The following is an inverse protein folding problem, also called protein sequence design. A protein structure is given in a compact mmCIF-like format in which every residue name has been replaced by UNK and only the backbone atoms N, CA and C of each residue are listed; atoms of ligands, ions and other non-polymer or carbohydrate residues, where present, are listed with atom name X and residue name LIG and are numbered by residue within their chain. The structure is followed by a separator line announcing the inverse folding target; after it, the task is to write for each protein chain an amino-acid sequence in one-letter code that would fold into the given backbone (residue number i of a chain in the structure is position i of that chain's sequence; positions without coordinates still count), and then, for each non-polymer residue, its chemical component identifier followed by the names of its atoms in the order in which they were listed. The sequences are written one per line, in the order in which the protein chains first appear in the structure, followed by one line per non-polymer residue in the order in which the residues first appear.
data_IF_505835123561
#
_entry.id   IF_505835123561
#
_cell.length_a   1.000
_cell.length_b   1.000
_cell.length_c   1.000
_cell.angle_alpha   90.00
_cell.angle_beta   90.00
_cell.angle_gamma   90.00
#
_symmetry.space_group_name_H-M   'P 1'
#
loop_
_entity.id
_entity.type
_entity.pdbx_description
1 polymer ?
#
# COMPACT_ATOMS: atom_id res chain seq x y z
N UNK A 1 15.22 6.35 -0.78
CA UNK A 1 14.45 5.14 -0.58
C UNK A 1 14.06 5.13 -1.98
N UNK A 2 14.56 4.07 -2.94
CA UNK A 2 13.70 4.32 -4.42
C UNK A 2 12.47 2.63 -4.25
N UNK A 3 11.15 3.64 -4.57
CA UNK A 3 9.94 2.53 -4.31
C UNK A 3 10.07 1.78 -5.44
N UNK A 4 10.36 0.67 -5.26
CA UNK A 4 10.02 -0.47 -6.99
C UNK A 4 8.22 -0.91 -6.70
N UNK A 5 7.49 -1.15 -5.35
CA UNK A 5 6.21 -1.19 -5.68
C UNK A 5 5.54 -0.43 -3.92
N UNK A 6 4.15 -0.27 -4.63
CA UNK A 6 3.20 0.04 -3.30
C UNK A 6 2.06 -1.27 -3.45
N UNK A 7 1.60 -1.80 -2.61
CA UNK A 7 0.63 -2.69 -2.32
C UNK A 7 -0.57 -2.57 -0.71
N UNK A 8 -1.76 -1.89 -1.07
CA UNK A 8 -2.70 -1.50 -0.80
C UNK A 8 -3.40 -2.80 -0.38
N UNK A 9 -3.93 -3.93 1.12
CA UNK A 9 -3.86 -5.03 1.35
C UNK A 9 -5.37 -4.30 2.50
N UNK A 10 -6.74 -5.00 2.21
CA UNK A 10 -7.96 -5.12 3.09
C UNK A 10 -7.44 -5.67 4.47
N UNK A 11 -8.27 -5.52 5.50
CA UNK A 11 -8.46 -6.37 6.62
C UNK A 11 -8.49 -8.02 6.78
N UNK A 12 -8.38 -8.29 5.10
CA UNK A 12 -8.84 -9.81 4.64
C UNK A 12 -7.90 -10.18 3.83
N UNK A 13 -6.62 -9.55 4.28
CA UNK A 13 -5.33 -9.96 3.21
C UNK A 13 -5.46 -9.81 1.72
N UNK A 14 -6.49 -9.43 1.24
CA UNK A 14 -6.72 -8.93 -0.16
C UNK A 14 -6.15 -7.87 -0.47
N UNK A 15 -5.54 -7.79 -1.85
CA UNK A 15 -5.12 -6.93 -2.77
C UNK A 15 -5.83 -5.76 -2.99
N UNK A 16 -6.30 -4.72 -2.59
CA UNK A 16 -7.28 -3.44 -3.17
C UNK A 16 -6.25 -2.71 -4.37
N UNK A 17 -5.02 -2.34 -3.81
CA UNK A 17 -4.64 -1.28 -5.07
C UNK A 17 -2.84 -1.88 -5.44
N UNK A 18 -2.33 -2.10 -6.37
CA UNK A 18 -0.85 -2.16 -6.40
C UNK A 18 -0.23 -0.86 -7.27
N UNK A 19 0.82 -0.52 -7.17
CA UNK A 19 1.07 0.33 -7.87
C UNK A 19 2.95 0.29 -7.83
N UNK A 20 3.65 0.05 -9.27
CA UNK A 20 4.66 0.04 -9.14
C UNK A 20 5.47 1.15 -9.68
N UNK A 21 6.86 0.94 -8.95
CA UNK A 21 7.87 2.52 -9.32
C UNK A 21 7.06 4.14 -8.79
N UNK A 22 6.60 3.88 -7.61
CA UNK A 22 5.48 5.22 -7.60
C UNK A 22 6.08 5.55 -6.01
N UNK A 23 5.54 6.43 -5.49
CA UNK A 23 5.66 6.76 -3.77
C UNK A 23 3.93 7.07 -3.77
N UNK A 24 3.35 7.15 -4.83
CA UNK A 24 1.88 7.53 -4.17
C UNK A 24 0.49 6.54 -4.78
N UNK A 25 -0.18 6.51 -3.60
CA UNK A 25 -1.03 5.41 -4.02
C UNK A 25 -2.93 6.36 -3.47
N UNK A 26 -3.68 6.13 -4.97
CA UNK A 26 -4.63 6.72 -4.74
C UNK A 26 -5.80 5.78 -3.66
N UNK A 27 -6.38 6.82 -2.74
CA UNK A 27 -7.57 6.85 -2.10
C UNK A 27 -8.97 6.69 -1.77
N UNK A 28 -8.84 7.59 -2.77
CA UNK A 28 -9.91 8.30 -2.63
C UNK A 28 -11.43 7.29 -3.10
N UNK A 29 -11.04 6.36 -4.01
CA UNK A 29 -12.43 5.79 -3.91
C UNK A 29 -12.97 4.51 -2.59
N UNK A 30 -11.48 4.64 -1.94
CA UNK A 30 -11.83 3.44 -1.39
C UNK A 30 -12.77 3.38 0.20
N UNK A 31 -13.29 3.03 0.81
CA UNK A 31 -14.29 3.13 1.91
C UNK A 31 -13.35 3.54 3.16
N UNK A 32 -14.16 3.94 3.87
CA UNK A 32 -13.60 4.01 5.19
C UNK A 32 -13.07 2.96 5.85
N UNK A 33 -12.17 2.52 6.57
CA UNK A 33 -11.91 1.50 7.58
C UNK A 33 -10.19 1.55 7.73
N UNK A 34 -9.70 0.29 7.90
CA UNK A 34 -8.50 -0.11 8.12
C UNK A 34 -7.67 -0.84 6.87
N UNK A 35 -6.49 -0.68 6.47
CA UNK A 35 -5.33 -1.04 5.33
C UNK A 35 -4.47 -1.13 6.25
N UNK A 36 -3.58 -2.24 4.77
CA UNK A 36 -2.09 -2.52 5.24
C UNK A 36 -1.46 -1.70 4.33
N UNK A 37 -0.54 -0.97 4.03
CA UNK A 37 0.30 -0.92 2.86
C UNK A 37 1.74 -1.32 2.85
N UNK A 38 2.03 -2.30 2.01
CA UNK A 38 3.04 -2.76 1.59
C UNK A 38 3.80 -2.12 1.08
N UNK A 39 5.22 -1.53 1.07
CA UNK A 39 6.35 -0.95 0.75
C UNK A 39 7.21 -1.80 0.40
N UNK A 40 7.60 -2.21 -0.94
CA UNK A 40 8.67 -2.93 -1.34
C UNK A 40 9.76 -1.62 -2.19
N UNK A 41 10.83 -1.60 -1.45
CA UNK A 41 12.05 -1.19 -2.43
C UNK A 41 12.41 -1.95 -3.61
N UNK A 42 13.00 -0.72 -4.45
CA UNK A 42 14.30 -1.31 -5.22
C UNK A 42 15.08 -2.51 -4.75
N UNK A 43 15.62 -2.85 -3.68
CA UNK A 43 16.46 -3.63 -3.58
C UNK A 43 15.85 -5.03 -2.68
N UNK A 44 14.87 -4.69 -3.16
CA UNK A 44 13.80 -5.87 -2.42
C UNK A 44 13.45 -5.89 -0.55
N UNK A 45 13.57 -4.68 0.05
CA UNK A 45 13.31 -4.64 1.11
C UNK A 45 11.58 -4.48 1.56
N UNK A 46 11.76 -4.78 2.60
CA UNK A 46 9.90 -5.30 2.72
C UNK A 46 9.54 -4.22 4.04
N UNK A 47 8.45 -3.16 3.99
CA UNK A 47 8.14 -2.00 5.28
C UNK A 47 6.52 -2.37 4.52
N UNK A 48 5.82 -2.77 5.93
CA UNK A 48 4.49 -2.48 6.23
C UNK A 48 3.70 -1.33 7.30
N UNK A 49 2.83 -0.63 6.58
CA UNK A 49 1.94 0.50 7.38
C UNK A 49 0.92 0.04 7.50
N UNK A 50 0.02 0.29 8.26
CA UNK A 50 -1.07 0.49 8.82
C UNK A 50 -1.09 1.80 8.38
N UNK A 51 -3.07 2.11 7.79
CA UNK A 51 -3.64 3.18 7.70
C UNK A 51 -5.11 3.15 7.44
N UNK A 52 -5.55 4.33 8.21
CA UNK A 52 -6.88 4.47 9.03
C UNK A 52 -7.31 5.82 7.38
N UNK A 53 -8.53 5.14 6.87
CA UNK A 53 -9.16 5.74 6.01
C UNK A 53 -10.35 6.03 6.89
N UNK A 54 -10.62 7.78 7.00
CA UNK A 54 -11.41 8.46 7.36
C UNK A 54 -12.73 8.60 6.22
#
# INVERSE_FOLDING_TARGET
MEIGQLTLYNTLGQPVSSILNSNVINTSKLPSGIYFLTIIDVQDSKTVRQLIKE
#
